data_IF_685090770701
#
_entry.id   IF_685090770701
#
_cell.length_a   1.000
_cell.length_b   1.000
_cell.length_c   1.000
_cell.angle_alpha   90.00
_cell.angle_beta   90.00
_cell.angle_gamma   90.00
#
_symmetry.space_group_name_H-M   'P 1'
#
loop_
_entity.id
_entity.type
_entity.pdbx_description
1 polymer ?
#
# COMPACT_ATOMS: atom_id res chain seq x y z
N UNK A 1 23.43 -56.38 67.69
CA UNK A 1 22.66 -54.85 68.23
C UNK A 1 21.57 -54.59 67.30
N UNK A 2 20.10 -54.88 67.90
CA UNK A 2 19.19 -54.44 66.96
C UNK A 2 18.91 -53.33 66.76
N UNK A 3 18.12 -52.89 65.62
CA UNK A 3 17.82 -51.44 65.53
C UNK A 3 16.82 -50.68 66.86
N UNK A 4 17.25 -49.47 67.27
CA UNK A 4 16.12 -49.27 67.88
C UNK A 4 14.88 -48.77 68.00
N UNK A 5 14.03 -48.87 68.43
CA UNK A 5 13.17 -48.20 68.27
C UNK A 5 12.36 -47.28 67.38
N UNK A 6 13.53 -45.93 67.83
CA UNK A 6 13.47 -44.84 66.91
C UNK A 6 13.44 -44.66 65.75
N UNK A 7 14.59 -45.86 65.37
CA UNK A 7 14.88 -46.12 64.08
C UNK A 7 13.92 -46.45 63.27
N UNK A 8 12.45 -47.50 63.67
CA UNK A 8 11.71 -47.94 62.88
C UNK A 8 10.56 -46.98 62.63
N UNK A 9 10.50 -46.01 63.66
CA UNK A 9 9.56 -44.81 63.57
C UNK A 9 9.83 -43.95 62.42
N UNK A 10 11.12 -43.50 61.87
CA UNK A 10 12.13 -43.08 61.16
C UNK A 10 11.90 -43.27 59.90
N UNK A 11 11.94 -44.78 59.69
CA UNK A 11 11.72 -45.36 58.43
C UNK A 11 9.96 -45.73 57.86
N UNK A 12 9.13 -45.62 58.90
CA UNK A 12 7.88 -45.42 58.98
C UNK A 12 7.26 -44.12 57.68
N UNK A 13 7.62 -43.48 58.89
CA UNK A 13 7.46 -41.78 58.18
C UNK A 13 8.12 -41.66 56.94
N UNK A 14 9.30 -41.65 56.77
CA UNK A 14 9.81 -41.79 54.98
C UNK A 14 9.27 -42.85 54.06
N UNK A 15 8.54 -43.97 54.45
CA UNK A 15 7.97 -45.15 53.81
C UNK A 15 6.49 -44.20 53.63
N UNK A 16 6.09 -43.59 54.26
CA UNK A 16 4.74 -42.85 54.57
C UNK A 16 5.15 -41.75 53.03
N UNK A 17 5.78 -41.25 53.73
CA UNK A 17 6.38 -39.69 52.90
C UNK A 17 6.44 -40.22 51.57
N UNK A 18 7.38 -41.22 51.14
CA UNK A 18 7.65 -41.80 49.78
C UNK A 18 6.39 -42.31 49.12
N UNK A 19 5.35 -42.66 49.51
CA UNK A 19 3.94 -42.96 49.68
C UNK A 19 3.37 -41.76 48.78
N UNK A 20 3.30 -40.76 49.45
CA UNK A 20 2.57 -39.14 49.29
C UNK A 20 3.44 -38.40 48.22
N UNK A 21 4.59 -38.42 48.07
CA UNK A 21 5.34 -38.33 47.18
C UNK A 21 4.81 -39.18 45.72
N UNK A 22 4.77 -39.85 45.45
CA UNK A 22 4.69 -40.91 44.79
C UNK A 22 3.02 -40.56 43.91
N UNK A 23 2.32 -40.70 44.74
CA UNK A 23 0.72 -40.23 44.63
C UNK A 23 0.48 -38.80 44.08
N UNK A 24 1.34 -37.58 44.57
CA UNK A 24 1.42 -36.47 44.18
C UNK A 24 1.98 -36.40 42.45
N UNK A 25 3.15 -36.71 43.04
CA UNK A 25 3.61 -37.14 41.47
C UNK A 25 2.81 -37.80 40.18
N UNK A 26 2.04 -39.06 40.25
CA UNK A 26 1.05 -39.39 39.74
C UNK A 26 -0.41 -38.42 39.04
N UNK A 27 -0.88 -37.50 40.22
CA UNK A 27 -1.56 -36.39 40.20
C UNK A 27 -0.83 -35.37 39.37
N UNK A 28 0.44 -34.73 39.85
CA UNK A 28 0.67 -33.86 38.88
C UNK A 28 0.77 -34.58 37.18
N UNK A 29 1.21 -35.55 36.98
CA UNK A 29 1.05 -35.97 35.26
C UNK A 29 -0.14 -36.45 35.14
N UNK A 30 -1.38 -36.85 35.67
CA UNK A 30 -2.65 -36.73 34.77
C UNK A 30 -3.16 -35.23 34.71
N UNK A 31 -2.77 -34.51 36.01
CA UNK A 31 -2.89 -32.79 35.42
C UNK A 31 -1.94 -31.98 34.23
N UNK A 32 -0.99 -32.66 34.08
CA UNK A 32 0.23 -32.20 32.74
C UNK A 32 -0.86 -32.98 31.21
N UNK A 33 -1.05 -34.04 31.23
CA UNK A 33 -1.91 -34.89 30.23
C UNK A 33 -3.02 -34.50 29.94
N UNK A 34 -3.86 -33.81 31.27
CA UNK A 34 -5.42 -33.24 30.64
C UNK A 34 -4.72 -31.88 30.59
N UNK A 35 -4.04 -30.74 31.07
CA UNK A 35 -3.27 -29.31 30.75
C UNK A 35 -3.33 -29.70 28.64
N UNK A 36 -2.75 -30.89 28.63
CA UNK A 36 -1.95 -30.56 26.90
C UNK A 36 -3.09 -31.35 26.29
N UNK A 37 -3.64 -31.93 26.82
CA UNK A 37 -5.53 -32.26 25.70
C UNK A 37 -5.91 -30.91 25.36
N UNK A 38 -5.99 -30.25 26.36
CA UNK A 38 -6.97 -28.65 26.56
C UNK A 38 -6.14 -27.98 25.93
N UNK A 39 -5.09 -27.84 25.83
CA UNK A 39 -3.94 -27.07 24.91
C UNK A 39 -4.55 -27.35 23.30
N UNK A 40 -4.49 -28.58 23.23
CA UNK A 40 -4.56 -29.35 21.83
C UNK A 40 -5.85 -28.84 21.06
N UNK A 41 -6.58 -29.43 22.03
CA UNK A 41 -8.11 -28.71 21.64
C UNK A 41 -8.72 -27.66 21.50
N UNK A 42 -8.17 -26.18 21.82
CA UNK A 42 -8.35 -25.15 22.20
C UNK A 42 -7.57 -25.06 20.68
N UNK A 43 -6.42 -25.30 20.00
CA UNK A 43 -5.72 -24.76 19.00
C UNK A 43 -6.32 -25.97 18.16
N UNK A 44 -6.50 -26.81 18.12
CA UNK A 44 -8.17 -26.92 16.74
C UNK A 44 -9.03 -26.13 16.47
N UNK A 45 -9.76 -25.56 17.86
CA UNK A 45 -10.79 -24.88 17.67
C UNK A 45 -10.36 -23.22 17.36
N UNK A 46 -9.17 -22.75 17.32
CA UNK A 46 -9.14 -21.91 17.06
C UNK A 46 -8.84 -21.83 15.73
N UNK A 47 -8.14 -23.14 14.89
CA UNK A 47 -7.92 -23.12 13.45
C UNK A 47 -9.02 -23.20 13.15
N UNK A 48 -9.53 -24.27 13.48
CA UNK A 48 -11.48 -23.92 12.77
C UNK A 48 -12.42 -22.78 12.71
N UNK A 49 -12.01 -22.13 13.41
CA UNK A 49 -13.01 -20.52 13.85
C UNK A 49 -11.91 -19.49 12.66
N UNK A 50 -10.75 -19.41 12.34
CA UNK A 50 -10.00 -18.74 11.61
C UNK A 50 -10.37 -19.61 10.18
N UNK A 51 -10.02 -20.61 9.83
CA UNK A 51 -10.77 -21.17 8.40
C UNK A 51 -12.00 -20.92 7.85
N UNK A 52 -12.76 -20.56 9.40
CA UNK A 52 -14.45 -20.81 9.17
C UNK A 52 -14.02 -18.79 8.71
N UNK A 53 -14.06 -17.96 9.67
CA UNK A 53 -13.64 -16.55 9.58
C UNK A 53 -13.06 -15.86 7.89
N UNK A 54 -12.02 -16.81 7.89
CA UNK A 54 -11.26 -16.60 6.48
C UNK A 54 -12.41 -16.74 5.37
N UNK A 55 -13.14 -18.33 5.55
CA UNK A 55 -13.88 -18.13 4.09
C UNK A 55 -15.39 -16.97 4.42
N UNK A 56 -15.71 -17.05 5.54
CA UNK A 56 -16.66 -15.80 5.29
C UNK A 56 -16.39 -14.54 5.08
N UNK A 57 -15.23 -14.03 5.24
CA UNK A 57 -14.62 -12.54 4.55
C UNK A 57 -14.66 -12.93 3.36
N UNK A 58 -13.92 -13.70 2.91
CA UNK A 58 -13.43 -14.01 1.43
C UNK A 58 -14.98 -13.95 0.86
N UNK A 59 -16.19 -14.43 1.11
CA UNK A 59 -17.06 -14.47 0.74
C UNK A 59 -17.51 -13.00 0.54
N UNK A 60 -18.26 -12.26 1.69
CA UNK A 60 -18.29 -10.88 1.90
C UNK A 60 -17.43 -10.02 0.89
N UNK A 61 -16.43 -9.98 0.88
CA UNK A 61 -15.63 -9.40 -0.02
C UNK A 61 -16.00 -9.50 -1.87
N UNK A 62 -16.32 -11.01 -1.99
CA UNK A 62 -15.88 -11.32 -3.29
C UNK A 62 -17.56 -10.70 -3.72
N UNK A 63 -18.78 -10.93 -3.17
CA UNK A 63 -20.13 -10.07 -2.78
C UNK A 63 -19.98 -8.52 -3.32
N UNK A 64 -19.31 -7.85 -2.60
CA UNK A 64 -18.85 -6.26 -2.53
C UNK A 64 -17.96 -6.17 -3.69
N UNK A 65 -17.72 -7.27 -4.53
CA UNK A 65 -17.21 -6.45 -5.77
C UNK A 65 -18.09 -7.06 -6.29
N UNK A 66 -18.52 -7.84 -6.67
CA UNK A 66 -19.65 -8.24 -7.43
C UNK A 66 -20.11 -7.21 -7.27
N UNK A 67 -20.95 -6.68 -6.61
CA UNK A 67 -22.03 -5.32 -6.42
C UNK A 67 -21.31 -4.24 -7.17
N UNK A 68 -20.36 -3.78 -6.72
CA UNK A 68 -19.08 -2.88 -6.86
C UNK A 68 -19.06 -2.60 -8.40
N UNK A 69 -18.82 -4.18 -9.17
CA UNK A 69 -18.90 -4.30 -10.71
C UNK A 69 -20.10 -3.76 -10.72
N UNK A 70 -20.67 -4.06 -11.06
CA UNK A 70 -22.67 -4.36 -11.29
C UNK A 70 -22.78 -2.54 -11.35
N UNK A 71 -22.52 -1.51 -9.85
CA UNK A 71 -22.66 -0.60 -10.24
C UNK A 71 -21.79 0.55 -11.14
N UNK A 72 -20.46 0.00 -11.07
CA UNK A 72 -19.88 1.24 -11.99
C UNK A 72 -19.76 0.71 -13.38
N UNK A 73 -19.55 -0.42 -14.01
CA UNK A 73 -19.43 -1.15 -15.60
C UNK A 73 -20.87 -0.52 -16.27
N UNK A 74 -22.00 -0.72 -15.40
CA UNK A 74 -23.24 -0.43 -16.13
C UNK A 74 -22.94 1.18 -16.40
N UNK A 75 -23.71 1.78 -15.52
CA UNK A 75 -23.29 3.42 -15.77
C UNK A 75 -22.39 4.13 -16.98
N UNK A 76 -21.22 3.03 -16.70
CA UNK A 76 -20.17 3.45 -17.23
C UNK A 76 -20.00 2.99 -19.13
N UNK A 77 -20.95 1.70 -18.90
CA UNK A 77 -20.92 1.85 -20.85
C UNK A 77 -22.66 2.67 -21.42
N UNK A 78 -23.49 2.58 -20.49
CA UNK A 78 -24.51 3.79 -20.78
C UNK A 78 -23.75 4.71 -21.28
N UNK A 79 -23.27 5.68 -20.65
CA UNK A 79 -22.02 7.23 -20.69
C UNK A 79 -21.22 6.50 -21.67
N UNK A 80 -20.63 5.25 -22.53
CA UNK A 80 -19.87 5.35 -23.61
C UNK A 80 -20.49 5.49 -24.86
N UNK A 81 -21.91 4.64 -24.41
CA UNK A 81 -22.96 4.69 -25.71
C UNK A 81 -23.39 5.90 -25.79
N UNK A 82 -23.69 6.60 -24.83
CA UNK A 82 -24.40 8.10 -25.13
C UNK A 82 -23.25 9.20 -25.71
N UNK A 83 -21.98 8.74 -25.73
CA UNK A 83 -20.86 9.62 -26.29
C UNK A 83 -20.77 9.45 -27.80
N UNK A 84 -20.96 8.02 -27.87
CA UNK A 84 -20.67 7.97 -29.17
C UNK A 84 -21.76 8.23 -30.38
N UNK A 85 -23.27 8.22 -29.53
CA UNK A 85 -24.82 8.52 -30.08
C UNK A 85 -24.27 9.89 -30.56
N UNK A 86 -23.47 10.66 -29.55
CA UNK A 86 -23.58 12.38 -29.29
C UNK A 86 -22.60 12.93 -30.41
N UNK A 87 -21.35 11.92 -30.70
CA UNK A 87 -20.38 11.96 -31.72
C UNK A 87 -20.83 11.97 -33.34
N UNK A 88 -21.91 10.93 -33.57
CA UNK A 88 -22.54 10.49 -34.70
C UNK A 88 -23.27 11.78 -34.92
N UNK A 89 -23.69 12.46 -33.90
CA UNK A 89 -25.14 13.42 -34.34
C UNK A 89 -24.33 14.28 -34.89
N UNK A 90 -22.96 14.78 -33.45
CA UNK A 90 -21.93 16.01 -34.48
C UNK A 90 -21.45 15.71 -35.79
N UNK A 91 -21.02 14.69 -36.19
CA UNK A 91 -20.64 13.82 -37.47
C UNK A 91 -21.93 14.00 -38.66
N UNK A 92 -22.92 14.12 -38.34
CA UNK A 92 -24.11 14.25 -39.11
C UNK A 92 -24.22 15.73 -39.27
N UNK A 93 -24.42 16.50 -38.48
CA UNK A 93 -24.67 18.09 -38.14
C UNK A 93 -23.27 18.69 -39.33
N UNK A 94 -21.82 18.28 -39.41
CA UNK A 94 -20.49 18.66 -39.96
C UNK A 94 -21.49 18.54 -42.11
N UNK A 95 -21.76 17.13 -42.06
CA UNK A 95 -21.63 16.87 -43.43
C UNK A 95 -23.21 17.72 -43.82
N UNK A 96 -24.19 17.30 -42.84
CA UNK A 96 -25.40 19.08 -43.46
C UNK A 96 -24.84 20.45 -43.08
N UNK A 97 -23.98 20.99 -42.91
CA UNK A 97 -23.37 22.28 -42.73
C UNK A 97 -22.54 22.00 -44.48
N UNK A 98 -21.82 20.86 -44.70
CA UNK A 98 -20.91 20.93 -45.72
C UNK A 98 -22.12 20.51 -47.07
N UNK A 99 -22.32 19.99 -46.76
CA UNK A 99 -23.83 20.04 -48.07
C UNK A 99 -24.61 21.41 -48.17
N UNK A 100 -25.19 21.99 -47.58
CA UNK A 100 -25.31 23.61 -47.79
C UNK A 100 -24.59 24.36 -47.79
N UNK A 101 -23.23 24.16 -47.63
CA UNK A 101 -22.23 25.09 -48.15
C UNK A 101 -22.05 24.82 -49.65
N UNK A 102 -21.91 23.24 -50.24
CA UNK A 102 -21.90 23.18 -51.87
C UNK A 102 -22.96 23.47 -52.55
N UNK A 103 -24.12 23.43 -52.01
CA UNK A 103 -25.61 23.69 -52.58
C UNK A 103 -25.66 25.11 -52.84
N UNK A 104 -24.67 26.31 -52.10
CA UNK A 104 -24.60 27.28 -51.92
C UNK A 104 -23.87 28.09 -52.88
N UNK A 105 -23.11 26.87 -53.25
CA UNK A 105 -21.75 27.18 -54.36
C UNK A 105 -22.20 26.76 -56.01
N UNK A 106 -23.29 25.93 -56.38
CA UNK A 106 -23.54 25.16 -57.45
C UNK A 106 -24.46 26.95 -57.93
N UNK A 107 -23.75 28.03 -58.49
CA UNK A 107 -24.02 29.23 -59.32
C UNK A 107 -23.04 28.93 -60.32
N UNK A 108 -23.85 29.38 -61.91
CA UNK A 108 -22.33 29.05 -62.92
C UNK A 108 -21.40 30.03 -62.99
N UNK A 109 -20.35 30.23 -62.43
CA UNK A 109 -19.40 31.25 -62.76
C UNK A 109 -18.67 31.01 -64.21
N UNK A 110 -18.59 31.56 -65.16
CA UNK A 110 -17.59 31.42 -66.16
C UNK A 110 -16.12 31.47 -66.08
N UNK A 111 -15.37 30.67 -66.86
CA UNK A 111 -14.27 30.24 -66.72
C UNK A 111 -13.41 31.76 -66.67
N UNK A 112 -12.28 31.58 -66.18
CA UNK A 112 -10.72 32.39 -66.19
C UNK A 112 -9.82 31.21 -66.06
N UNK A 113 -8.91 31.11 -67.36
CA UNK A 113 -7.86 30.66 -67.73
C UNK A 113 -6.46 30.90 -66.54
N UNK A 114 -6.12 30.13 -66.47
CA UNK A 114 -4.48 29.80 -65.56
C UNK A 114 -3.70 30.95 -65.75
N UNK A 115 -3.16 31.71 -64.90
CA UNK A 115 -1.63 32.24 -64.69
C UNK A 115 -0.98 31.59 -63.74
N UNK A 116 -0.08 30.15 -63.93
CA UNK A 116 1.31 29.82 -63.28
C UNK A 116 1.98 31.24 -63.48
N UNK A 117 2.08 30.92 -61.58
CA UNK A 117 3.64 31.96 -61.32
C UNK A 117 4.21 31.13 -59.87
N UNK A 118 5.55 31.07 -59.97
CA UNK A 118 6.34 30.12 -59.49
C UNK A 118 6.80 30.53 -58.50
N UNK A 119 7.06 30.10 -56.95
CA UNK A 119 7.90 29.82 -55.89
C UNK A 119 8.12 31.20 -54.99
N UNK A 120 8.79 30.56 -53.31
CA UNK A 120 8.71 29.73 -52.90
C UNK A 120 8.27 30.34 -51.49
N UNK A 121 8.17 29.12 -50.76
CA UNK A 121 8.00 28.94 -48.94
C UNK A 121 9.17 29.76 -48.73
N UNK A 122 8.59 30.59 -47.34
CA UNK A 122 9.86 30.72 -46.30
C UNK A 122 9.54 29.69 -45.28
N UNK A 123 10.81 28.72 -44.88
CA UNK A 123 10.90 27.81 -44.25
C UNK A 123 10.53 28.59 -42.37
N UNK A 124 10.15 27.07 -41.31
CA UNK A 124 9.73 28.41 -40.14
C UNK A 124 10.64 28.89 -39.55
N UNK A 125 10.28 29.67 -38.19
CA UNK A 125 11.00 30.50 -37.83
C UNK A 125 11.61 29.25 -36.44
N UNK A 126 12.95 29.85 -36.08
CA UNK A 126 13.34 28.73 -34.69
C UNK A 126 12.60 28.70 -33.81
N UNK A 127 12.30 27.37 -33.25
CA UNK A 127 12.21 26.89 -31.68
C UNK A 127 12.93 27.77 -31.14
N UNK A 128 12.01 28.34 -30.52
CA UNK A 128 11.91 28.91 -28.70
C UNK A 128 12.13 27.90 -28.00
N UNK A 129 13.68 27.71 -27.47
CA UNK A 129 14.49 27.10 -26.94
C UNK A 129 13.39 26.90 -25.74
N UNK A 130 12.22 26.62 -25.25
CA UNK A 130 11.91 26.22 -24.22
C UNK A 130 13.07 25.16 -23.29
N UNK A 131 13.49 26.24 -22.26
CA UNK A 131 14.82 25.25 -22.04
C UNK A 131 13.86 23.97 -21.48
N UNK A 132 14.37 22.60 -21.73
CA UNK A 132 13.99 21.49 -20.56
C UNK A 132 14.27 21.85 -19.36
N UNK A 133 13.23 22.27 -18.49
CA UNK A 133 13.15 21.79 -17.08
C UNK A 133 14.62 21.70 -16.42
N UNK A 134 14.35 22.38 -15.37
CA UNK A 134 15.18 21.70 -14.51
C UNK A 134 14.24 21.11 -13.48
N UNK A 135 13.90 20.17 -14.47
CA UNK A 135 13.00 18.73 -13.47
C UNK A 135 14.35 18.67 -12.34
N UNK A 136 13.75 19.17 -11.73
CA UNK A 136 14.86 18.50 -9.59
C UNK A 136 14.76 17.21 -10.41
N UNK A 137 16.45 16.58 -10.66
CA UNK A 137 16.99 15.45 -10.73
C UNK A 137 16.32 14.77 -9.60
N UNK A 138 15.25 14.07 -9.87
CA UNK A 138 15.44 13.16 -8.62
C UNK A 138 16.65 12.55 -8.61
N UNK A 139 16.86 12.43 -6.91
CA UNK A 139 17.99 11.92 -6.28
C UNK A 139 18.08 10.42 -6.58
N UNK A 140 19.11 10.12 -8.02
CA UNK A 140 18.68 8.63 -8.20
C UNK A 140 19.13 8.07 -7.34
N UNK A 141 20.22 8.32 -6.24
CA UNK A 141 20.94 7.35 -5.58
C UNK A 141 20.14 7.08 -4.69
N UNK A 142 18.71 8.29 -4.00
CA UNK A 142 18.00 8.12 -2.97
C UNK A 142 16.89 6.60 -3.53
N UNK A 143 16.77 7.14 -4.95
CA UNK A 143 15.77 5.55 -5.26
C UNK A 143 16.52 4.42 -5.82
N UNK A 144 18.02 4.59 -5.93
CA UNK A 144 18.57 3.19 -6.22
C UNK A 144 18.57 2.43 -4.67
N UNK A 145 18.85 3.75 -3.45
CA UNK A 145 18.70 3.26 -2.41
C UNK A 145 17.57 2.60 -1.80
N UNK A 146 16.32 3.08 -1.95
CA UNK A 146 15.20 2.46 -2.23
C UNK A 146 14.84 0.74 -2.39
N UNK A 147 15.79 1.11 -3.52
CA UNK A 147 15.27 -0.21 -4.36
C UNK A 147 16.58 -1.44 -3.71
N UNK A 148 17.61 -1.07 -2.92
CA UNK A 148 17.97 -1.84 -2.60
C UNK A 148 18.20 -2.31 -0.92
N UNK A 149 16.65 -2.17 -0.43
CA UNK A 149 15.82 -2.25 0.42
C UNK A 149 14.99 -3.67 0.18
N UNK A 150 15.30 -4.60 1.20
CA UNK A 150 14.86 -5.66 1.11
C UNK A 150 13.57 -5.52 1.68
N UNK A 151 13.40 -5.48 2.60
CA UNK A 151 11.88 -5.01 3.27
C UNK A 151 12.28 -3.89 4.35
N UNK A 152 11.26 -2.78 4.51
CA UNK A 152 11.08 -2.09 5.35
C UNK A 152 9.66 -2.24 6.19
N UNK A 153 9.75 -1.70 7.40
CA UNK A 153 8.16 -1.59 8.54
C UNK A 153 7.97 -0.08 8.40
N UNK A 154 7.09 0.08 7.63
CA UNK A 154 6.39 1.55 8.01
C UNK A 154 5.48 1.31 8.79
N UNK A 155 5.51 2.59 9.85
CA UNK A 155 4.74 2.68 11.15
C UNK A 155 4.31 4.49 10.84
N UNK A 156 2.69 4.36 10.73
CA UNK A 156 2.25 5.50 10.40
C UNK A 156 0.67 5.75 10.81
N UNK A 157 0.45 7.31 10.84
CA UNK A 157 -1.44 7.18 10.92
C UNK A 157 -2.06 6.36 9.77
N UNK A 158 -3.29 6.14 10.43
CA UNK A 158 -4.34 5.33 9.15
C UNK A 158 -4.35 6.01 8.44
N UNK A 159 -4.60 7.64 8.58
CA UNK A 159 -5.09 8.39 7.25
C UNK A 159 -3.90 8.91 6.37
N UNK A 160 -2.66 8.84 6.67
CA UNK A 160 -1.74 8.71 6.41
C UNK A 160 -0.84 7.94 5.08
N UNK A 161 -1.12 6.56 5.80
CA UNK A 161 -1.51 5.27 4.72
C UNK A 161 -2.35 5.07 3.74
N UNK A 162 -3.95 5.49 3.74
CA UNK A 162 -4.67 5.32 3.29
C UNK A 162 -4.64 6.56 1.95
N UNK A 163 -3.35 7.47 2.26
CA UNK A 163 -3.51 8.75 1.35
C UNK A 163 -2.00 8.30 0.94
N UNK A 164 -1.17 7.73 0.87
CA UNK A 164 -0.01 6.65 0.20
C UNK A 164 -0.52 5.83 -0.52
N UNK A 165 -1.62 4.94 -0.14
CA UNK A 165 -2.17 3.84 -1.15
C UNK A 165 -3.07 4.34 -2.20
N UNK A 166 -3.46 5.55 -1.83
CA UNK A 166 -4.35 5.98 -2.79
C UNK A 166 -3.77 6.96 -4.14
N UNK A 167 -2.28 7.23 -3.73
CA UNK A 167 -1.27 8.05 -4.51
C UNK A 167 -0.48 7.08 -5.18
N UNK A 168 0.43 6.31 -4.90
CA UNK A 168 1.13 5.15 -5.06
C UNK A 168 0.38 3.71 -5.92
N UNK A 169 -0.87 3.52 -4.99
CA UNK A 169 -1.09 2.39 -5.65
C UNK A 169 -1.06 1.74 -6.80
N UNK A 170 -1.74 3.25 -8.19
CA UNK A 170 -1.56 3.04 -9.05
C UNK A 170 -0.40 2.51 -10.04
N UNK A 171 0.77 2.83 -9.48
CA UNK A 171 2.32 2.59 -9.92
C UNK A 171 2.27 0.91 -9.73
N UNK A 172 3.02 0.30 -10.91
CA UNK A 172 3.27 -1.21 -11.37
C UNK A 172 4.12 -1.49 -10.43
N UNK A 173 4.91 -0.73 -9.34
CA UNK A 173 6.14 -1.29 -8.64
C UNK A 173 5.39 -1.21 -7.14
N UNK A 174 4.21 -0.65 -6.70
CA UNK A 174 3.17 -0.32 -5.48
C UNK A 174 2.67 -1.38 -5.42
N UNK A 175 3.02 -2.58 -4.66
CA UNK A 175 2.24 -3.63 -4.02
C UNK A 175 1.87 -3.27 -2.62
N UNK A 176 0.39 -3.81 -2.34
CA UNK A 176 -0.47 -3.47 -1.22
C UNK A 176 0.86 -4.92 -0.12
N UNK A 177 0.99 -4.78 1.03
CA UNK A 177 1.07 -5.46 2.24
C UNK A 177 0.40 -6.46 2.05
N UNK A 178 0.17 -7.88 2.56
CA UNK A 178 -0.60 -8.89 3.04
C UNK A 178 -0.72 -8.81 3.96
N UNK A 179 -0.30 -8.39 4.89
CA UNK A 179 -0.48 -8.06 6.15
C UNK A 179 0.01 -6.58 6.80
N UNK A 180 -1.04 -6.19 7.76
CA UNK A 180 -1.10 -4.69 8.51
C UNK A 180 -1.43 -4.77 9.74
N UNK A 181 -0.77 -4.19 10.60
CA UNK A 181 -1.17 -4.52 12.16
C UNK A 181 -1.80 -2.79 12.44
N UNK A 182 -3.10 -2.91 12.89
CA UNK A 182 -3.37 -1.64 13.53
C UNK A 182 -3.69 -1.67 15.07
N UNK A 183 -2.94 -0.59 15.79
CA UNK A 183 -3.08 -0.30 16.83
C UNK A 183 -3.53 1.15 17.08
N UNK A 184 -4.44 1.64 17.43
CA UNK A 184 -4.89 2.83 18.54
C UNK A 184 -4.75 4.22 17.13
N UNK A 185 -5.26 3.74 16.26
CA UNK A 185 -4.93 4.84 15.05
C UNK A 185 -3.83 4.98 14.07
N UNK A 186 -2.81 4.04 14.38
CA UNK A 186 -1.61 3.67 13.97
C UNK A 186 -1.54 2.62 13.02
N UNK A 187 -0.93 2.28 11.90
CA UNK A 187 -0.76 1.35 11.25
C UNK A 187 0.65 1.14 10.95
N UNK A 188 1.15 -0.56 11.19
CA UNK A 188 2.63 -0.79 10.66
C UNK A 188 2.16 -2.02 9.49
N UNK A 189 2.86 -1.63 8.82
CA UNK A 189 3.02 -2.66 7.74
C UNK A 189 4.16 -2.87 7.20
N UNK A 190 4.80 -3.96 6.46
CA UNK A 190 5.75 -4.27 5.91
C UNK A 190 5.94 -3.99 3.97
N UNK A 191 6.54 -3.44 3.58
CA UNK A 191 7.26 -2.28 2.33
C UNK A 191 8.25 -2.94 1.89
N UNK A 192 8.17 -3.34 0.34
CA UNK A 192 9.04 -3.97 -0.28
C UNK A 192 9.98 -3.00 -0.83
N UNK A 193 11.88 -2.81 -0.98
CA UNK A 193 12.28 -1.82 -1.74
C UNK A 193 11.67 -1.16 -3.59
N UNK A 194 10.98 -1.76 -4.21
CA UNK A 194 10.15 -1.54 -5.54
C UNK A 194 8.77 -0.74 -5.30
N UNK A 195 7.79 -1.33 -3.91
CA UNK A 195 7.06 -0.04 -3.04
C UNK A 195 7.34 1.22 -3.05
N UNK A 196 9.04 1.40 -2.22
CA UNK A 196 8.95 2.47 -1.69
C UNK A 196 9.81 3.35 -2.84
N UNK A 197 10.52 3.03 -3.93
CA UNK A 197 10.83 3.37 -4.74
C UNK A 197 9.32 3.95 -5.69
N UNK A 198 8.54 3.20 -5.70
CA UNK A 198 6.80 3.68 -6.30
C UNK A 198 6.17 4.52 -5.87
N UNK A 199 6.22 4.61 -4.01
CA UNK A 199 5.96 5.70 -3.61
C UNK A 199 6.46 7.19 -2.83
N UNK A 200 8.50 7.22 -3.62
CA UNK A 200 8.45 7.99 -3.74
C UNK A 200 8.60 8.80 -4.96
N UNK A 201 8.42 8.61 -6.35
CA UNK A 201 8.21 8.71 -7.61
C UNK A 201 6.63 9.46 -7.58
N UNK A 202 5.83 8.36 -6.93
CA UNK A 202 4.53 8.78 -6.97
C UNK A 202 4.17 10.15 -6.13
N UNK A 203 4.37 10.04 -5.13
CA UNK A 203 4.39 11.66 -4.33
C UNK A 203 5.68 12.76 -4.44
N UNK A 204 6.19 12.40 -5.10
CA UNK A 204 7.31 13.44 -6.26
C UNK A 204 6.00 14.06 -6.99
N UNK A 205 5.32 13.57 -8.18
CA UNK A 205 4.59 13.91 -9.07
C UNK A 205 3.98 14.56 -8.51
N UNK A 206 3.01 13.72 -7.76
CA UNK A 206 1.53 14.42 -6.92
C UNK A 206 1.58 16.11 -6.00
N UNK A 207 3.03 16.17 -5.13
CA UNK A 207 3.64 17.37 -5.07
C UNK A 207 3.71 18.41 -5.87
N UNK A 208 3.92 18.29 -6.99
CA UNK A 208 4.23 19.14 -8.20
C UNK A 208 3.18 19.32 -9.23
N UNK A 209 2.19 17.98 -9.32
CA UNK A 209 1.17 18.18 -10.36
C UNK A 209 -0.28 18.45 -10.02
N UNK A 210 -0.37 17.82 -8.74
CA UNK A 210 -1.99 18.19 -8.31
C UNK A 210 -2.46 19.36 -7.68
N UNK A 211 -4.03 19.66 -8.47
CA UNK A 211 -4.37 20.79 -8.57
C UNK A 211 -4.44 21.11 -7.01
N UNK A 212 -5.05 20.61 -6.01
CA UNK A 212 -5.38 20.79 -4.67
C UNK A 212 -4.15 21.07 -3.71
N UNK A 213 -4.15 22.08 -3.30
CA UNK A 213 -2.91 22.82 -2.61
C UNK A 213 -2.89 22.05 -1.29
N UNK A 214 -3.44 21.51 -0.61
CA UNK A 214 -3.33 20.32 0.61
C UNK A 214 -2.98 19.44 0.23
N UNK A 215 -3.38 19.16 -0.92
CA UNK A 215 -2.75 17.20 -1.33
C UNK A 215 -1.14 17.25 -1.60
N UNK A 216 -0.86 19.00 -2.73
CA UNK A 216 0.62 19.01 -2.67
C UNK A 216 1.16 19.19 -1.52
N UNK A 217 1.15 19.53 -0.40
CA UNK A 217 1.65 20.01 0.86
C UNK A 217 1.76 18.19 1.38
N UNK A 218 0.80 17.49 1.37
CA UNK A 218 0.44 16.48 2.30
C UNK A 218 1.45 15.27 1.52
N UNK A 219 1.47 15.36 0.21
CA UNK A 219 2.40 14.52 -0.69
C UNK A 219 3.60 14.65 -0.55
N UNK A 220 4.21 16.39 -0.60
CA UNK A 220 5.45 16.92 -0.72
C UNK A 220 6.52 16.96 0.91
N UNK A 221 4.79 16.62 2.01
CA UNK A 221 5.92 16.16 3.35
C UNK A 221 6.17 14.80 3.48
N UNK A 222 5.07 14.27 3.16
CA UNK A 222 5.33 12.27 2.61
C UNK A 222 6.72 12.08 2.04
N UNK A 223 6.76 12.60 1.10
CA UNK A 223 7.93 12.54 0.28
C UNK A 223 9.25 12.94 0.92
N UNK A 224 9.66 14.10 1.52
CA UNK A 224 10.47 14.00 2.40
C UNK A 224 10.62 13.54 3.25
N UNK A 225 9.73 12.89 3.84
CA UNK A 225 9.98 12.33 5.81
C UNK A 225 10.40 11.15 4.76
N UNK A 226 10.16 10.06 3.78
CA UNK A 226 10.74 9.19 3.45
C UNK A 226 11.98 9.44 2.63
N UNK A 227 12.50 10.22 2.33
CA UNK A 227 13.81 10.88 2.21
C UNK A 227 14.71 10.31 2.47
N UNK A 228 14.45 11.47 3.90
CA UNK A 228 15.13 11.37 4.99
C UNK A 228 15.63 10.05 5.76
N UNK A 229 14.62 9.28 5.51
CA UNK A 229 14.82 8.15 6.46
C UNK A 229 15.27 7.39 5.50
N UNK A 230 15.65 6.98 4.09
CA UNK A 230 15.73 6.46 3.19
C UNK A 230 17.41 6.87 3.33
N UNK A 231 17.62 8.09 3.38
CA UNK A 231 19.11 8.87 3.42
C UNK A 231 20.11 8.18 4.86
N UNK A 232 18.75 8.36 6.02
CA UNK A 232 19.59 7.77 7.17
C UNK A 232 20.01 6.73 7.40
N UNK A 233 19.16 5.42 6.53
CA UNK A 233 19.72 4.02 6.75
C UNK A 233 20.71 4.10 5.98
N UNK A 234 20.92 4.52 4.67
CA UNK A 234 22.18 5.04 3.41
C UNK A 234 23.61 4.76 4.45
N UNK A 235 23.20 5.77 5.17
CA UNK A 235 24.26 6.65 6.00
C UNK A 235 24.75 5.73 6.79
N UNK A 236 23.81 4.98 7.38
CA UNK A 236 24.09 4.10 8.95
C UNK A 236 23.50 2.93 8.60
N UNK A 237 24.44 2.04 7.96
CA UNK A 237 23.58 0.89 7.54
C UNK A 237 24.10 -0.34 8.64
N UNK A 238 22.82 -0.79 8.96
CA UNK A 238 23.03 -2.22 9.92
C UNK A 238 23.16 -3.06 9.37
N UNK A 239 24.29 -3.61 9.46
CA UNK A 239 24.99 -5.13 9.06
C UNK A 239 24.51 -6.17 9.95
N UNK A 240 23.08 -6.12 10.44
CA UNK A 240 23.00 -7.35 11.37
C UNK A 240 22.64 -8.49 10.79
N UNK A 241 22.92 -9.66 11.05
CA UNK A 241 22.74 -11.46 10.64
C UNK A 241 20.91 -11.72 10.48
N UNK A 242 20.51 -10.59 10.01
CA UNK A 242 19.49 -11.29 9.20
C UNK A 242 17.81 -10.91 9.98
N UNK A 243 17.27 -10.21 11.30
CA UNK A 243 16.63 -10.14 11.73
C UNK A 243 15.39 -9.04 11.64
N UNK A 244 16.05 -7.91 11.75
CA UNK A 244 15.27 -7.15 11.81
C UNK A 244 15.17 -5.97 10.63
N UNK A 245 13.69 -5.94 10.05
CA UNK A 245 13.57 -5.29 8.91
C UNK A 245 13.62 -3.58 9.39
N UNK A 246 13.99 -3.01 7.92
CA UNK A 246 13.92 -1.30 8.14
C UNK A 246 13.20 -0.85 8.65
N UNK A 247 13.39 -0.03 9.61
CA UNK A 247 11.93 0.92 10.46
C UNK A 247 11.72 2.73 9.80
N UNK A 248 10.86 2.32 9.29
CA UNK A 248 10.05 4.04 8.73
C UNK A 248 9.31 4.09 9.34
N UNK A 249 9.21 5.26 10.28
CA UNK A 249 8.29 6.20 11.14
C UNK A 249 8.01 7.58 10.47
N UNK A 250 6.33 7.52 10.10
CA UNK A 250 5.66 8.62 9.77
C UNK A 250 5.00 9.30 10.57
N UNK A 251 5.34 9.89 11.92
CA UNK A 251 4.62 10.27 12.93
C UNK A 251 4.94 11.28 13.65
N UNK A 252 5.10 12.83 12.80
CA UNK A 252 5.43 13.33 13.85
C UNK A 252 4.86 13.97 15.15
N UNK A 253 5.25 12.98 16.01
CA UNK A 253 4.59 13.52 16.92
C UNK A 253 5.15 14.92 17.86
N UNK A 254 4.80 15.72 18.80
CA UNK A 254 5.44 16.40 19.44
C UNK A 254 6.47 16.12 20.06
N UNK A 255 7.78 16.56 20.54
CA UNK A 255 8.30 15.50 21.70
C UNK A 255 7.97 16.34 22.82
N UNK A 256 7.79 14.81 23.52
CA UNK A 256 7.43 15.25 24.83
C UNK A 256 8.36 16.24 25.43
N UNK A 257 7.29 17.59 25.94
CA UNK A 257 8.26 18.22 27.00
C UNK A 257 9.08 17.49 28.16
N UNK A 258 9.89 17.49 28.27
CA UNK A 258 11.39 17.20 29.48
C UNK A 258 10.62 17.73 30.43
N UNK A 259 9.24 18.02 31.09
CA UNK A 259 8.95 18.66 32.41
C UNK A 259 8.03 17.72 32.97
N UNK A 260 8.62 16.75 33.86
CA UNK A 260 7.55 16.36 35.34
C UNK A 260 8.96 15.46 35.90
N UNK A 261 9.74 15.50 35.98
CA UNK A 261 10.53 15.31 37.15
C UNK A 261 10.79 15.86 38.04
N UNK A 262 9.68 16.24 39.13
CA UNK A 262 10.09 16.77 40.46
C UNK A 262 9.81 15.94 41.34
#
# INVERSE_FOLDING_TARGET
>A
MPFGSADRELLRQVSNQLGQITADLAALKQQAADQQHAIDQTRQDANAAITTGLAEIRSVAREGLARTNEIVTGPVATIGNELVSIRGAIGQLDNQLRAVAANTLAAPEPEREPAEDTRPEPTPEPAATTEPGRLAVEDDDILRAAAGISAATLHAHRDTWEFLVKHAGPDQHFHLPATATHNEGAIEVHVSGPSLVAALTSLNRVSRTNPDPGTRAIAGHLHHRLTETVEDIVTRPHRGDGAEPVRIVIDDRAAASEEQQE
#
